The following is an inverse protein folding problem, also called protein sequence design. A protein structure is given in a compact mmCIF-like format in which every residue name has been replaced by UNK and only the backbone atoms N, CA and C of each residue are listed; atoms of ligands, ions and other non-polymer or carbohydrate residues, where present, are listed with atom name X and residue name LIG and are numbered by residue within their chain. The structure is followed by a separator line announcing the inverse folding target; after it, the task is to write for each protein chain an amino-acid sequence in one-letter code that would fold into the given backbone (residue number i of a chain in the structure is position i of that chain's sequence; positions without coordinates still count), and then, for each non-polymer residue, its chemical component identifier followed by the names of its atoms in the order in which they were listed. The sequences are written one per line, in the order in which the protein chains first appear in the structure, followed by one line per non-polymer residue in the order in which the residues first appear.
data_IF_178849458680
#
_entry.id   IF_178849458680
#
_cell.length_a   1.000
_cell.length_b   1.000
_cell.length_c   1.000
_cell.angle_alpha   90.00
_cell.angle_beta   90.00
_cell.angle_gamma   90.00
#
_symmetry.space_group_name_H-M   'P 1'
#
loop_
_entity.id
_entity.type
_entity.pdbx_description
1 polymer ?
#
# COMPACT_ATOMS: atom_id res chain seq x y z
N UNK A 1 61.98 7.17 -38.87
CA UNK A 1 61.14 8.52 -39.24
C UNK A 1 60.35 8.63 -40.43
N UNK A 2 59.22 9.00 -40.07
CA UNK A 2 58.55 9.89 -39.00
C UNK A 2 57.43 9.57 -38.45
N UNK A 3 56.84 9.97 -37.03
CA UNK A 3 56.48 11.21 -36.45
C UNK A 3 55.06 11.13 -36.60
N UNK A 4 54.18 11.18 -35.40
CA UNK A 4 53.26 12.11 -34.90
C UNK A 4 51.94 12.11 -35.85
N UNK A 5 50.97 11.33 -35.51
CA UNK A 5 49.31 12.17 -34.81
C UNK A 5 48.91 11.62 -34.17
N UNK A 6 48.83 12.10 -32.68
CA UNK A 6 47.91 12.26 -31.39
C UNK A 6 47.31 13.41 -30.96
N UNK A 7 46.53 13.73 -31.44
CA UNK A 7 45.53 14.63 -30.89
C UNK A 7 44.21 14.30 -30.91
N UNK A 8 43.13 14.64 -30.12
CA UNK A 8 41.92 15.19 -30.65
C UNK A 8 41.00 14.09 -29.88
N UNK A 9 40.74 13.15 -28.84
CA UNK A 9 39.24 13.18 -28.55
C UNK A 9 39.28 13.58 -27.12
N UNK A 10 39.29 14.66 -26.20
CA UNK A 10 39.08 14.75 -25.19
C UNK A 10 38.18 15.82 -25.30
N UNK A 11 37.32 16.51 -25.52
CA UNK A 11 35.86 17.23 -25.24
C UNK A 11 34.83 17.04 -25.44
N UNK A 12 33.49 16.21 -24.65
CA UNK A 12 32.11 17.03 -24.79
C UNK A 12 31.43 15.85 -23.81
N UNK A 13 31.80 15.58 -22.66
CA UNK A 13 30.79 14.91 -21.73
C UNK A 13 30.54 16.41 -20.60
N UNK A 14 30.17 17.39 -20.86
CA UNK A 14 29.67 17.90 -19.73
C UNK A 14 28.41 18.55 -20.05
N UNK A 15 27.59 17.76 -20.15
CA UNK A 15 25.84 17.62 -20.34
C UNK A 15 25.36 18.26 -18.74
N UNK A 16 25.32 19.64 -18.54
CA UNK A 16 24.74 20.42 -17.63
C UNK A 16 23.59 19.51 -17.92
N UNK A 17 23.00 18.68 -16.58
CA UNK A 17 21.48 18.74 -16.78
C UNK A 17 20.73 19.87 -15.98
N UNK A 18 20.29 20.41 -16.74
CA UNK A 18 20.00 21.70 -16.24
C UNK A 18 17.86 21.21 -15.72
N UNK A 19 18.37 20.73 -14.21
CA UNK A 19 17.25 20.91 -13.51
C UNK A 19 16.35 21.32 -13.35
N UNK A 20 15.16 21.34 -14.16
CA UNK A 20 14.06 22.50 -13.52
C UNK A 20 13.89 22.47 -12.32
N UNK A 21 14.14 24.11 -11.67
CA UNK A 21 14.19 24.52 -10.18
C UNK A 21 12.36 24.01 -10.09
N UNK A 22 12.37 22.95 -9.27
CA UNK A 22 11.21 22.13 -8.81
C UNK A 22 9.96 23.40 -8.49
N UNK A 23 8.96 23.23 -9.20
CA UNK A 23 8.31 23.94 -9.10
C UNK A 23 7.70 24.38 -7.49
N UNK A 24 7.66 24.87 -6.63
CA UNK A 24 7.22 24.67 -5.22
C UNK A 24 5.95 25.38 -5.68
N UNK A 25 5.07 24.63 -4.97
CA UNK A 25 3.77 24.94 -4.98
C UNK A 25 3.49 26.25 -4.10
N UNK A 26 3.37 27.08 -4.42
CA UNK A 26 3.06 28.40 -4.15
C UNK A 26 1.60 28.26 -3.09
N UNK A 27 2.31 27.98 -2.26
CA UNK A 27 0.92 28.09 -1.44
C UNK A 27 0.85 29.27 -0.97
N UNK A 28 -0.24 30.04 -1.56
CA UNK A 28 -0.50 31.52 -1.66
C UNK A 28 -0.70 31.50 -0.08
N UNK A 29 -0.20 33.04 0.11
CA UNK A 29 -0.08 33.62 1.60
C UNK A 29 -1.28 32.89 2.65
N UNK A 30 -1.37 31.77 3.05
CA UNK A 30 -2.31 31.76 4.48
C UNK A 30 -1.28 32.67 5.71
N UNK A 31 -1.78 33.93 5.92
CA UNK A 31 -1.63 34.21 7.24
C UNK A 31 -0.93 33.86 7.93
N UNK A 32 0.05 33.91 7.79
CA UNK A 32 1.35 33.06 8.63
C UNK A 32 0.43 32.70 10.08
N UNK A 33 0.33 31.75 10.59
CA UNK A 33 -0.70 31.16 11.81
C UNK A 33 0.85 31.09 12.63
N UNK A 34 0.90 32.18 13.78
CA UNK A 34 1.89 32.29 14.57
C UNK A 34 1.30 30.69 15.69
N UNK A 35 2.13 29.65 15.38
CA UNK A 35 2.16 29.00 16.18
C UNK A 35 2.46 29.29 17.71
N UNK A 36 1.47 28.33 18.52
CA UNK A 36 2.11 28.99 20.25
C UNK A 36 2.99 28.61 20.39
N UNK A 37 3.96 28.68 21.59
CA UNK A 37 5.30 27.91 21.74
C UNK A 37 4.72 26.64 22.20
N UNK A 38 3.68 26.06 22.81
CA UNK A 38 3.69 24.61 23.49
C UNK A 38 3.15 23.68 21.70
N UNK A 39 2.44 24.72 21.14
CA UNK A 39 2.16 23.42 19.77
C UNK A 39 3.75 23.40 19.11
N UNK A 40 4.41 24.37 18.64
CA UNK A 40 6.01 24.68 18.19
C UNK A 40 6.98 23.39 18.58
N UNK A 41 6.57 23.16 20.41
CA UNK A 41 7.77 22.03 20.80
C UNK A 41 6.70 21.02 20.86
N UNK A 42 5.58 20.83 20.81
CA UNK A 42 5.22 19.41 20.39
C UNK A 42 5.33 19.19 18.61
N UNK A 43 5.42 20.26 17.79
CA UNK A 43 6.29 19.81 16.91
C UNK A 43 7.71 19.26 16.79
N UNK A 44 8.23 20.28 17.11
CA UNK A 44 10.21 19.69 17.16
C UNK A 44 10.09 18.12 17.69
N UNK A 45 9.26 17.98 18.87
CA UNK A 45 9.51 16.53 19.41
C UNK A 45 9.03 15.34 18.09
N UNK A 46 8.03 15.83 17.23
CA UNK A 46 7.46 15.04 16.10
C UNK A 46 8.37 14.96 14.86
N UNK A 47 8.89 16.35 14.79
CA UNK A 47 10.25 16.05 13.68
C UNK A 47 11.52 15.32 14.24
N UNK A 48 11.81 15.22 15.43
CA UNK A 48 12.58 14.36 16.39
C UNK A 48 12.38 12.73 15.91
N UNK A 49 11.04 12.99 16.54
CA UNK A 49 10.88 11.19 16.09
C UNK A 49 10.96 10.65 14.81
N UNK A 50 10.61 11.71 13.62
CA UNK A 50 10.45 11.29 12.04
C UNK A 50 11.75 10.93 11.50
N UNK A 51 13.15 11.60 12.19
CA UNK A 51 14.24 11.92 11.74
C UNK A 51 14.29 13.28 10.26
N UNK A 52 13.00 14.23 10.58
CA UNK A 52 13.27 14.86 9.57
C UNK A 52 12.72 16.55 10.07
N UNK A 53 13.49 17.71 9.84
CA UNK A 53 13.22 18.98 10.03
C UNK A 53 12.54 19.75 9.09
N UNK A 54 11.76 20.59 9.05
CA UNK A 54 10.84 20.92 8.10
C UNK A 54 11.46 22.64 8.11
N UNK A 55 11.43 22.64 6.89
CA UNK A 55 11.91 24.06 6.34
C UNK A 55 10.27 25.39 6.49
N UNK A 56 9.37 24.86 6.85
CA UNK A 56 8.19 25.25 7.33
C UNK A 56 7.21 23.99 8.19
N UNK A 57 7.28 24.83 9.44
CA UNK A 57 6.77 23.98 10.40
C UNK A 57 4.98 24.22 10.01
N UNK A 58 4.61 25.03 9.37
CA UNK A 58 3.34 25.18 9.39
C UNK A 58 2.64 24.16 8.27
N UNK A 59 3.33 23.31 7.39
CA UNK A 59 2.96 22.37 6.68
C UNK A 59 2.70 21.41 7.55
N UNK A 60 3.59 20.92 8.34
CA UNK A 60 3.82 19.97 9.16
C UNK A 60 2.26 19.95 9.98
N UNK A 61 2.26 21.16 10.55
CA UNK A 61 0.96 21.62 11.87
C UNK A 61 -0.35 21.37 11.04
N UNK A 62 -0.70 21.90 9.48
CA UNK A 62 -1.72 21.64 8.70
C UNK A 62 -1.85 20.06 8.37
N UNK A 63 -1.07 19.21 8.22
CA UNK A 63 -0.85 18.04 8.15
C UNK A 63 -1.62 16.81 9.75
N UNK A 64 -2.17 17.63 10.62
CA UNK A 64 -1.63 17.29 11.84
C UNK A 64 -3.47 17.64 12.36
N UNK A 65 -4.09 18.75 11.62
CA UNK A 65 -5.01 19.09 11.20
C UNK A 65 -6.53 18.55 10.76
N UNK A 66 -7.12 17.75 11.63
CA UNK A 66 -8.23 17.68 11.27
C UNK A 66 -9.60 18.36 10.74
N UNK A 67 -10.15 17.78 10.13
CA UNK A 67 -11.03 18.88 9.28
C UNK A 67 -12.10 19.56 10.11
N UNK A 68 -12.42 18.79 11.78
CA UNK A 68 -13.26 19.04 12.41
C UNK A 68 -13.14 20.23 12.49
N UNK A 69 -11.76 20.69 13.40
CA UNK A 69 -11.30 21.87 13.61
C UNK A 69 -11.92 23.06 12.99
N UNK A 70 -11.65 23.10 11.14
CA UNK A 70 -12.00 23.33 10.25
C UNK A 70 -13.64 24.20 10.21
N UNK A 71 -14.35 23.24 10.61
CA UNK A 71 -15.79 23.02 10.65
C UNK A 71 -16.16 23.69 12.08
N UNK A 72 -15.12 23.88 13.35
CA UNK A 72 -15.43 24.24 14.60
C UNK A 72 -14.85 25.94 14.55
N UNK A 73 -14.45 25.66 13.88
CA UNK A 73 -13.51 27.37 13.68
C UNK A 73 -14.08 28.47 12.69
N UNK A 74 -15.00 27.64 11.80
CA UNK A 74 -15.73 28.67 10.34
C UNK A 74 -17.07 28.44 10.15
N UNK A 75 -17.83 29.17 11.24
CA UNK A 75 -19.68 28.85 10.51
C UNK A 75 -19.73 29.59 9.21
N UNK A 76 -19.15 29.75 8.62
CA UNK A 76 -19.71 30.42 6.72
C UNK A 76 -19.28 29.96 5.88
N UNK A 77 -17.98 29.59 5.79
CA UNK A 77 -16.63 29.40 4.83
C UNK A 77 -15.43 28.27 5.13
N UNK A 78 -15.71 27.19 4.22
CA UNK A 78 -14.34 25.88 4.48
C UNK A 78 -13.80 26.11 3.45
N UNK A 79 -12.16 26.17 3.55
CA UNK A 79 -11.10 26.71 2.55
C UNK A 79 -10.65 25.16 2.60
N UNK A 80 -10.42 24.71 1.17
CA UNK A 80 -9.47 23.76 0.93
C UNK A 80 -7.73 23.40 1.59
N UNK A 81 -7.81 24.68 2.41
CA UNK A 81 -6.32 24.90 3.27
C UNK A 81 -5.72 24.99 4.86
N UNK A 82 -7.38 24.28 5.13
CA UNK A 82 -7.84 24.78 6.88
C UNK A 82 -7.38 23.05 7.24
N UNK A 83 -7.21 22.50 6.80
CA UNK A 83 -7.24 20.97 7.35
C UNK A 83 -6.23 20.06 5.96
N UNK A 84 -6.08 18.77 6.64
CA UNK A 84 -5.33 17.92 5.89
C UNK A 84 -5.93 16.83 4.95
N UNK A 85 -6.68 16.84 4.43
CA UNK A 85 -7.90 16.62 3.64
C UNK A 85 -6.82 16.58 2.25
N UNK A 86 -6.07 17.80 1.63
CA UNK A 86 -5.37 18.07 0.82
C UNK A 86 -4.31 16.89 0.57
N UNK A 87 -3.69 16.95 1.53
CA UNK A 87 -1.97 16.43 1.87
C UNK A 87 -2.49 15.21 2.18
N UNK A 88 -3.30 14.61 2.74
CA UNK A 88 -4.08 13.15 2.97
C UNK A 88 -4.17 13.04 1.29
N UNK A 89 -4.50 13.31 0.04
CA UNK A 89 -4.65 12.91 -0.99
C UNK A 89 -3.41 12.80 -1.60
N UNK A 90 -2.39 13.93 -1.46
CA UNK A 90 -1.34 13.90 -1.90
C UNK A 90 -0.39 12.30 -1.43
N UNK A 91 -0.48 12.50 -0.43
CA UNK A 91 0.12 11.51 0.64
C UNK A 91 0.13 10.06 0.14
N UNK A 92 -1.12 9.59 -0.19
CA UNK A 92 -1.93 8.30 -0.55
C UNK A 92 -0.88 7.77 -1.95
N UNK A 93 -0.92 9.18 -2.93
CA UNK A 93 -0.19 8.92 -4.07
C UNK A 93 1.29 8.77 -3.79
N UNK A 94 1.97 9.76 -2.98
CA UNK A 94 3.31 9.49 -2.74
C UNK A 94 3.53 7.71 -2.07
N UNK A 95 2.80 7.64 -0.84
CA UNK A 95 2.80 6.27 -0.45
C UNK A 95 3.15 5.19 -1.66
N UNK A 96 1.98 5.28 -2.13
CA UNK A 96 1.58 4.39 -3.25
C UNK A 96 3.03 4.08 -3.92
N UNK A 97 3.39 5.43 -4.66
CA UNK A 97 4.88 5.48 -5.22
C UNK A 97 6.23 4.85 -4.55
N UNK A 98 6.12 5.31 -3.47
CA UNK A 98 6.87 4.79 -2.55
C UNK A 98 7.06 3.18 -2.29
N UNK A 99 6.19 2.67 -1.86
CA UNK A 99 5.82 1.29 -1.79
C UNK A 99 6.04 0.42 -2.37
N UNK A 100 5.38 0.69 -3.90
CA UNK A 100 5.97 0.59 -5.14
C UNK A 100 6.98 0.26 -5.83
N UNK A 101 7.76 1.44 -5.34
CA UNK A 101 9.18 0.97 -5.71
C UNK A 101 10.58 0.37 -4.83
N UNK A 102 10.14 0.51 -3.46
CA UNK A 102 10.57 0.06 -2.59
C UNK A 102 10.42 -1.79 -3.16
N UNK A 103 9.42 -2.23 -3.07
CA UNK A 103 9.15 -3.56 -3.41
C UNK A 103 9.75 -3.87 -4.93
N UNK A 104 9.36 -3.38 -5.97
CA UNK A 104 9.69 -3.41 -6.98
C UNK A 104 11.57 -3.65 -7.30
N UNK A 105 11.85 -3.11 -6.29
CA UNK A 105 13.06 -3.02 -6.08
C UNK A 105 14.10 -4.26 -5.02
N UNK A 106 13.32 -4.28 -4.58
CA UNK A 106 14.17 -5.71 -3.39
C UNK A 106 13.64 -6.57 -3.42
N UNK A 107 12.13 -7.08 -4.34
CA UNK A 107 11.77 -8.58 -4.99
C UNK A 107 11.62 -8.55 -6.29
N UNK A 108 12.96 -8.51 -7.04
CA UNK A 108 12.75 -8.63 -8.82
C UNK A 108 12.11 -9.92 -9.46
N UNK A 109 12.51 -10.46 -8.19
CA UNK A 109 11.78 -11.94 -8.64
C UNK A 109 10.41 -12.30 -8.63
N UNK A 110 9.11 -11.47 -7.95
CA UNK A 110 7.98 -11.40 -8.33
C UNK A 110 7.28 -10.64 -9.21
N UNK A 111 6.19 -11.69 -9.82
CA UNK A 111 5.64 -10.82 -10.82
C UNK A 111 4.42 -9.72 -10.42
N UNK A 112 3.98 -9.21 -10.89
CA UNK A 112 3.19 -8.11 -10.96
C UNK A 112 1.65 -8.40 -9.82
N UNK A 113 1.35 -9.48 -9.41
CA UNK A 113 0.05 -10.02 -8.92
C UNK A 113 0.69 -10.00 -6.91
N UNK A 114 1.97 -10.90 -6.86
CA UNK A 114 2.47 -10.62 -5.71
C UNK A 114 2.52 -9.51 -5.19
N UNK A 115 3.38 -8.24 -6.12
CA UNK A 115 4.15 -7.21 -5.63
C UNK A 115 2.65 -6.43 -5.44
N UNK A 116 1.77 -6.48 -6.28
CA UNK A 116 -0.17 -5.41 -5.74
C UNK A 116 -0.33 -6.39 -4.87
N UNK A 117 0.00 -7.24 -4.00
CA UNK A 117 -0.82 -7.80 -3.26
C UNK A 117 -0.02 -7.10 -1.87
N UNK A 118 1.45 -7.31 -1.58
CA UNK A 118 2.20 -6.55 -0.85
C UNK A 118 1.87 -5.24 -0.83
N UNK A 119 1.56 -4.50 -1.62
CA UNK A 119 1.73 -2.92 -1.64
C UNK A 119 0.39 -3.12 -0.94
N UNK A 120 -1.34 -3.98 -1.45
CA UNK A 120 -2.35 -3.48 -1.14
C UNK A 120 -1.78 -3.53 0.92
N UNK A 121 -1.29 -4.40 1.02
CA UNK A 121 -1.16 -4.50 2.68
C UNK A 121 -0.86 -3.29 3.61
N UNK A 122 0.15 -3.08 2.96
CA UNK A 122 1.20 -1.90 3.68
C UNK A 122 0.30 0.07 3.35
N UNK A 123 -0.49 -0.34 2.02
CA UNK A 123 -1.44 1.16 1.77
C UNK A 123 -2.41 0.89 2.64
N UNK A 124 -3.18 -0.14 3.14
CA UNK A 124 -4.63 -0.10 3.38
C UNK A 124 -4.38 0.55 5.20
N UNK A 125 -5.88 1.42 5.13
CA UNK A 125 -5.98 1.66 5.82
C UNK A 125 -5.75 1.70 7.40
N UNK A 126 -6.04 0.52 7.33
CA UNK A 126 -6.27 -0.71 8.56
C UNK A 126 -4.18 -0.46 9.43
N UNK A 127 -3.66 -0.91 8.18
CA UNK A 127 -1.86 -0.95 8.47
C UNK A 127 -1.14 0.43 9.06
N UNK A 128 -2.07 1.61 8.31
CA UNK A 128 -1.28 2.90 8.34
C UNK A 128 -2.13 3.71 9.72
N UNK A 129 -3.41 3.40 9.92
CA UNK A 129 -4.06 3.41 11.55
C UNK A 129 -2.81 2.62 12.50
N UNK A 130 -2.61 1.84 12.79
CA UNK A 130 -1.67 1.06 13.33
C UNK A 130 -0.35 1.82 13.14
N UNK A 131 0.45 2.11 12.22
CA UNK A 131 1.51 3.26 11.84
C UNK A 131 1.37 4.63 12.88
N UNK A 132 0.24 5.12 12.62
CA UNK A 132 -0.25 6.49 13.44
C UNK A 132 -0.11 6.13 15.05
N UNK A 133 -0.88 5.15 15.21
CA UNK A 133 -0.37 4.37 16.23
C UNK A 133 0.68 4.27 17.35
N UNK A 134 1.60 3.45 16.39
CA UNK A 134 3.32 3.13 16.96
C UNK A 134 3.68 4.14 17.45
N UNK A 135 3.55 5.56 15.99
CA UNK A 135 3.80 6.55 15.94
C UNK A 135 3.64 7.85 17.13
N UNK A 136 2.69 7.19 17.78
CA UNK A 136 1.60 8.37 18.78
C UNK A 136 1.14 9.19 17.97
N UNK A 137 0.54 9.45 16.48
CA UNK A 137 0.28 10.59 16.38
C UNK A 137 -0.55 10.77 16.62
N UNK A 138 -1.77 10.33 17.06
CA UNK A 138 -3.07 10.76 18.22
C UNK A 138 -2.39 12.26 19.58
N UNK A 139 -1.24 11.86 19.87
CA UNK A 139 -0.66 12.71 20.70
C UNK A 139 -0.59 14.29 19.98
N UNK A 140 -0.42 14.08 18.65
CA UNK A 140 0.30 15.88 18.31
C UNK A 140 -1.01 16.36 17.37
N UNK A 141 -2.12 14.83 16.74
CA UNK A 141 -3.54 15.68 15.93
C UNK A 141 -3.87 17.17 17.03
N UNK A 142 -4.63 18.66 15.98
CA UNK A 142 -5.71 18.92 15.87
C UNK A 142 -6.92 18.19 15.46
N UNK A 143 -7.82 18.24 16.55
CA UNK A 143 -9.22 17.61 16.73
C UNK A 143 -10.01 19.14 17.33
N UNK A 144 -11.26 19.09 16.18
CA UNK A 144 -12.09 19.72 16.96
C UNK A 144 -13.07 19.38 18.14
N UNK A 145 -13.27 20.00 19.12
CA UNK A 145 -14.37 19.50 20.27
C UNK A 145 -14.99 18.66 20.45
N UNK A 146 -16.00 17.95 19.17
CA UNK A 146 -16.69 17.08 18.98
C UNK A 146 -16.23 15.71 18.86
N UNK A 147 -15.16 15.42 17.74
CA UNK A 147 -14.01 14.82 17.25
C UNK A 147 -13.25 14.30 18.26
N UNK A 148 -12.71 15.24 19.42
CA UNK A 148 -11.93 14.59 20.63
C UNK A 148 -12.49 14.17 21.72
N UNK A 149 -14.06 14.27 21.95
CA UNK A 149 -14.97 14.18 22.81
C UNK A 149 -15.17 12.49 22.39
N UNK A 150 -15.29 11.96 20.99
CA UNK A 150 -15.61 10.67 20.60
C UNK A 150 -14.53 9.77 20.72
N UNK A 151 -12.78 10.16 21.03
CA UNK A 151 -12.04 9.92 21.36
C UNK A 151 -11.34 10.10 19.69
N UNK A 152 -11.22 10.46 18.67
CA UNK A 152 -10.55 10.76 17.48
C UNK A 152 -9.36 10.53 17.49
N UNK A 153 -8.47 10.67 18.36
CA UNK A 153 -7.00 11.23 18.33
C UNK A 153 -6.62 9.11 18.80
N UNK A 154 -7.46 8.09 18.93
CA UNK A 154 -7.34 7.06 19.11
C UNK A 154 -8.01 6.13 17.54
N UNK A 155 -8.72 7.05 16.78
CA UNK A 155 -9.64 6.39 15.97
C UNK A 155 -8.61 5.96 14.74
N UNK A 156 -8.33 4.59 14.10
CA UNK A 156 -7.69 4.22 12.89
C UNK A 156 -7.86 4.88 11.66
N UNK A 157 -9.29 5.33 11.25
CA UNK A 157 -9.25 6.28 10.12
C UNK A 157 -8.61 7.63 10.24
N UNK A 158 -8.81 8.22 11.03
CA UNK A 158 -8.20 9.28 11.67
C UNK A 158 -6.27 9.41 11.45
N UNK A 159 -5.64 8.54 12.03
CA UNK A 159 -4.67 8.13 12.46
C UNK A 159 -4.53 8.10 11.08
N UNK A 160 -4.62 6.99 10.35
CA UNK A 160 -4.16 6.80 8.94
C UNK A 160 -4.23 8.14 7.78
N UNK A 161 -5.08 8.71 7.68
CA UNK A 161 -5.10 10.05 7.42
C UNK A 161 -4.11 10.78 7.73
N UNK A 162 -3.74 11.05 8.99
CA UNK A 162 -2.42 11.25 9.40
C UNK A 162 -1.45 11.40 9.21
N UNK A 163 -1.49 9.65 9.03
CA UNK A 163 -0.14 9.29 8.01
C UNK A 163 0.23 9.75 6.93
N UNK A 164 -0.62 9.58 5.81
CA UNK A 164 -0.68 9.75 4.81
C UNK A 164 -0.14 11.65 4.04
N UNK A 165 -1.24 12.51 5.03
CA UNK A 165 -0.78 13.97 5.07
C UNK A 165 0.69 14.24 5.71
N UNK A 166 1.22 13.47 6.36
CA UNK A 166 2.03 13.57 7.28
C UNK A 166 3.97 13.46 6.22
N UNK A 167 3.17 12.37 5.19
CA UNK A 167 3.55 11.49 4.21
C UNK A 167 4.28 12.50 3.22
N UNK A 168 2.80 13.11 2.51
CA UNK A 168 3.01 14.27 1.65
C UNK A 168 3.73 15.57 2.18
N UNK A 169 3.28 15.90 3.61
CA UNK A 169 4.20 17.43 3.92
C UNK A 169 5.75 16.98 3.95
N UNK A 170 6.34 15.77 4.33
CA UNK A 170 7.46 15.63 4.31
C UNK A 170 8.29 16.03 3.01
N UNK A 171 7.06 15.34 2.08
CA UNK A 171 7.64 14.95 0.59
C UNK A 171 7.49 16.70 0.20
N UNK A 172 6.80 17.32 0.49
CA UNK A 172 6.73 19.03 -0.27
C UNK A 172 8.09 19.48 0.35
N UNK A 173 8.08 18.91 1.48
CA UNK A 173 9.51 19.81 2.45
C UNK A 173 10.28 19.23 1.67
N UNK A 174 10.92 18.26 1.78
CA UNK A 174 12.03 17.58 1.46
C UNK A 174 11.99 16.72 -0.26
N UNK A 175 11.23 16.63 -0.51
CA UNK A 175 11.23 15.13 -1.90
C UNK A 175 11.01 14.27 -1.32
N UNK A 176 11.30 13.38 -2.52
CA UNK A 176 10.90 11.71 -2.29
C UNK A 176 11.84 10.82 -1.54
N UNK A 177 13.38 11.69 -1.60
CA UNK A 177 14.35 10.93 -0.37
C UNK A 177 14.23 10.92 1.37
N UNK A 178 13.69 12.23 1.64
CA UNK A 178 13.05 11.92 3.17
C UNK A 178 11.87 11.28 3.39
N UNK A 179 10.67 11.39 2.10
CA UNK A 179 9.60 10.61 2.67
C UNK A 179 9.48 9.47 2.21
N UNK A 180 10.50 8.61 1.75
CA UNK A 180 11.09 6.80 0.92
C UNK A 180 11.71 6.71 2.74
N UNK A 181 12.47 7.87 3.35
CA UNK A 181 12.96 7.04 4.30
C UNK A 181 11.99 6.96 5.75
N UNK A 182 11.15 8.27 5.38
CA UNK A 182 9.77 7.82 7.10
C UNK A 182 9.05 6.95 6.31
N UNK A 183 8.71 6.32 5.15
CA UNK A 183 8.28 5.40 4.79
C UNK A 183 8.81 3.53 4.87
N UNK A 184 10.09 3.70 4.80
CA UNK A 184 11.12 2.46 4.84
C UNK A 184 10.86 2.53 6.55
N UNK A 185 10.89 3.58 7.62
CA UNK A 185 10.92 3.46 9.06
C UNK A 185 9.97 3.03 9.51
N UNK A 186 8.58 3.64 8.99
CA UNK A 186 7.81 3.29 10.08
C UNK A 186 6.27 2.29 9.35
N UNK A 187 6.38 2.48 8.04
CA UNK A 187 5.13 1.99 7.12
C UNK A 187 5.57 0.48 6.65
N UNK A 188 7.01 0.08 6.19
CA UNK A 188 7.72 -1.01 6.04
C UNK A 188 8.15 -1.61 6.98
N UNK A 189 6.99 -2.37 7.83
CA UNK A 189 7.50 -2.80 9.61
C UNK A 189 8.08 -4.32 8.86
N UNK A 190 8.38 -5.05 10.10
CA UNK A 190 9.13 -6.28 10.36
C UNK A 190 8.22 -7.29 9.72
N UNK A 191 6.69 -7.20 9.83
CA UNK A 191 6.25 -8.47 8.51
C UNK A 191 6.10 -7.89 7.44
N UNK A 192 7.07 -6.99 6.96
CA UNK A 192 7.25 -7.06 5.21
C UNK A 192 8.00 -8.54 5.18
N UNK A 193 9.10 -9.27 6.04
CA UNK A 193 9.63 -10.04 5.77
C UNK A 193 9.09 -11.58 5.60
N UNK A 194 7.83 -11.09 6.58
CA UNK A 194 7.04 -12.55 6.98
C UNK A 194 5.82 -12.57 5.66
N UNK A 195 5.22 -11.55 5.02
CA UNK A 195 4.58 -11.85 3.87
C UNK A 195 5.43 -11.94 2.79
N UNK A 196 6.76 -11.65 2.40
CA UNK A 196 7.13 -12.21 1.81
C UNK A 196 7.61 -13.49 1.40
N UNK A 197 8.01 -13.95 2.76
CA UNK A 197 8.34 -15.49 3.09
C UNK A 197 6.63 -16.27 2.73
N UNK A 198 5.76 -16.00 2.82
CA UNK A 198 4.57 -16.18 2.51
C UNK A 198 4.32 -16.48 1.02
N UNK A 199 4.55 -15.32 0.59
CA UNK A 199 4.26 -15.21 -1.37
C UNK A 199 5.03 -15.90 -1.76
N UNK A 200 6.44 -15.79 -1.31
CA UNK A 200 7.87 -16.98 -1.57
C UNK A 200 7.36 -18.19 -1.80
N UNK A 201 6.52 -19.41 -0.76
CA UNK A 201 5.88 -20.63 -0.25
C UNK A 201 4.83 -20.72 -1.09
N UNK A 202 4.17 -19.83 -1.91
CA UNK A 202 2.93 -19.91 -2.16
C UNK A 202 1.69 -19.80 -1.15
N UNK A 203 1.99 -20.04 -0.13
CA UNK A 203 1.04 -19.89 1.40
C UNK A 203 0.37 -18.92 1.42
N UNK A 204 0.14 -17.98 0.54
CA UNK A 204 -0.24 -16.54 0.61
C UNK A 204 -1.57 -16.59 0.23
N UNK A 205 -2.22 -16.53 1.49
CA UNK A 205 -3.69 -16.48 1.38
C UNK A 205 -4.70 -15.56 0.81
N UNK A 206 -4.07 -15.86 -0.72
CA UNK A 206 -4.81 -14.73 -1.10
C UNK A 206 -5.62 -14.61 -2.28
N UNK A 207 -5.12 -14.93 -3.12
CA UNK A 207 -5.92 -15.11 -4.74
C UNK A 207 -5.98 -16.40 -5.72
N UNK A 208 -6.20 -17.59 -5.01
CA UNK A 208 -5.88 -18.58 -6.08
C UNK A 208 -7.03 -18.72 -6.73
N UNK A 209 -8.20 -17.91 -6.26
CA UNK A 209 -9.21 -17.73 -7.45
C UNK A 209 -9.18 -16.78 -8.42
N UNK A 210 -8.17 -15.89 -8.66
CA UNK A 210 -7.65 -14.95 -9.57
C UNK A 210 -6.72 -16.36 -10.40
N UNK A 211 -5.68 -16.43 -9.77
CA UNK A 211 -5.31 -17.22 -10.63
C UNK A 211 -5.58 -18.31 -11.40
N UNK A 212 -6.67 -19.27 -10.81
CA UNK A 212 -7.19 -20.14 -11.38
C UNK A 212 -8.03 -19.52 -12.56
N UNK A 213 -8.34 -18.55 -12.23
CA UNK A 213 -9.30 -17.55 -13.47
C UNK A 213 -8.33 -17.06 -14.50
N UNK A 214 -7.29 -16.87 -14.14
CA UNK A 214 -6.04 -16.78 -15.62
C UNK A 214 -5.71 -17.76 -15.61
N UNK A 215 -5.45 -18.89 -15.37
CA UNK A 215 -5.15 -20.09 -15.52
C UNK A 215 -5.84 -20.29 -16.88
N UNK A 216 -7.28 -20.36 -16.35
CA UNK A 216 -8.07 -20.54 -17.23
C UNK A 216 -8.56 -20.06 -18.58
N UNK A 217 -8.26 -18.55 -18.67
CA UNK A 217 -8.32 -17.38 -20.09
C UNK A 217 -7.04 -17.98 -20.57
N UNK A 218 -5.84 -17.82 -20.04
CA UNK A 218 -4.55 -18.23 -20.35
C UNK A 218 -4.74 -19.37 -21.47
N UNK A 219 -5.26 -20.55 -21.17
CA UNK A 219 -5.48 -21.95 -21.48
C UNK A 219 -6.77 -22.25 -22.40
N UNK A 220 -7.90 -21.09 -22.53
CA UNK A 220 -9.00 -21.01 -23.16
C UNK A 220 -10.43 -22.42 -22.58
N UNK A 221 -9.99 -22.12 -21.19
CA UNK A 221 -11.03 -23.15 -20.51
C UNK A 221 -11.99 -22.69 -19.55
N UNK A 222 -12.46 -21.31 -20.57
CA UNK A 222 -13.86 -20.59 -20.21
C UNK A 222 -13.53 -19.89 -18.74
N UNK A 223 -14.37 -20.21 -17.59
CA UNK A 223 -14.45 -19.42 -16.37
C UNK A 223 -14.51 -20.84 -15.66
N UNK A 224 -13.75 -20.29 -13.86
CA UNK A 224 -13.83 -21.66 -13.18
C UNK A 224 -15.54 -21.57 -12.29
N UNK A 225 -16.21 -22.47 -12.48
CA UNK A 225 -17.32 -22.33 -11.50
C UNK A 225 -16.96 -23.04 -10.04
N UNK A 226 -18.00 -22.00 -8.84
CA UNK A 226 -17.94 -22.59 -7.62
C UNK A 226 -18.89 -22.91 -6.95
N UNK A 227 -19.52 -24.11 -6.79
CA UNK A 227 -20.23 -24.68 -5.97
C UNK A 227 -20.30 -24.78 -4.65
N UNK A 228 -20.71 -24.29 -3.40
CA UNK A 228 -21.23 -25.05 -2.25
C UNK A 228 -21.85 -25.93 -2.58
N UNK A 229 -20.78 -26.97 -2.11
CA UNK A 229 -21.56 -28.99 -1.87
C UNK A 229 -22.24 -29.35 -1.03
N UNK A 230 -21.88 -29.00 0.56
CA UNK A 230 -22.25 -29.01 1.60
C UNK A 230 -22.27 -27.68 2.74
N UNK A 231 -23.05 -27.25 3.39
CA UNK A 231 -22.90 -26.54 4.61
C UNK A 231 -23.31 -27.54 6.25
N UNK A 232 -22.58 -27.67 6.64
CA UNK A 232 -22.78 -28.09 8.15
C UNK A 232 -22.59 -27.66 9.42
N UNK A 233 -23.00 -27.67 10.39
CA UNK A 233 -22.67 -27.07 12.14
C UNK A 233 -23.88 -25.53 12.37
N UNK A 234 -23.59 -25.07 13.69
CA UNK A 234 -24.07 -24.44 14.07
C UNK A 234 -24.28 -23.25 13.64
N UNK A 235 -25.05 -21.81 13.55
CA UNK A 235 -24.30 -20.80 13.25
C UNK A 235 -22.97 -19.86 13.78
N UNK A 236 -22.30 -20.48 14.65
CA UNK A 236 -21.58 -19.52 15.06
C UNK A 236 -20.05 -20.78 14.70
N UNK A 237 -20.65 -21.67 14.33
CA UNK A 237 -19.32 -23.04 13.41
C UNK A 237 -19.80 -23.77 12.18
N UNK A 238 -20.16 -22.60 11.30
CA UNK A 238 -19.88 -23.20 10.21
C UNK A 238 -19.20 -23.97 9.30
N UNK A 239 -19.29 -24.58 8.85
CA UNK A 239 -18.53 -25.27 7.52
C UNK A 239 -18.85 -25.54 6.23
N UNK A 240 -17.90 -24.97 4.91
CA UNK A 240 -18.76 -24.70 4.42
C UNK A 240 -17.72 -25.65 3.50
N UNK A 241 -18.62 -26.77 2.49
CA UNK A 241 -17.65 -27.45 1.59
C UNK A 241 -18.00 -26.66 0.12
N UNK A 242 -17.14 -26.45 -0.96
CA UNK A 242 -16.75 -25.65 -1.88
C UNK A 242 -15.88 -26.66 -3.25
N UNK A 243 -16.79 -27.17 -4.39
CA UNK A 243 -16.38 -27.47 -5.74
C UNK A 243 -16.10 -26.39 -6.53
N UNK A 244 -14.96 -26.65 -7.06
CA UNK A 244 -14.67 -25.82 -8.28
C UNK A 244 -14.96 -26.66 -9.79
N UNK A 245 -15.63 -26.44 -10.70
CA UNK A 245 -15.89 -27.27 -11.76
C UNK A 245 -15.14 -26.42 -13.07
N UNK A 246 -14.73 -27.18 -13.54
CA UNK A 246 -14.60 -26.59 -15.31
C UNK A 246 -15.83 -27.35 -16.17
N UNK A 247 -16.21 -25.99 -16.70
CA UNK A 247 -17.24 -26.46 -17.93
C UNK A 247 -17.06 -26.54 -19.00
N UNK A 248 -16.88 -27.74 -20.06
CA UNK A 248 -16.30 -27.77 -21.23
C UNK A 248 -17.51 -27.23 -22.12
N UNK A 249 -16.99 -26.54 -23.61
CA UNK A 249 -17.54 -26.55 -25.11
C UNK A 249 -19.08 -26.81 -25.10
N UNK A 250 -19.03 -28.09 -24.58
CA UNK A 250 -20.41 -28.92 -24.79
C UNK A 250 -21.36 -28.75 -23.76
N UNK A 251 -20.99 -28.12 -22.44
CA UNK A 251 -21.59 -27.69 -20.79
C UNK A 251 -21.42 -29.48 -20.35
N UNK A 252 -20.38 -30.01 -20.65
CA UNK A 252 -20.25 -31.16 -19.24
C UNK A 252 -19.53 -30.39 -18.37
N UNK A 253 -19.44 -30.60 -17.39
CA UNK A 253 -19.29 -30.23 -16.06
C UNK A 253 -18.09 -31.20 -15.42
N UNK A 254 -16.75 -30.81 -15.27
CA UNK A 254 -15.32 -31.44 -14.69
C UNK A 254 -15.23 -30.99 -13.19
N UNK A 255 -15.58 -31.82 -12.28
CA UNK A 255 -15.06 -31.14 -10.70
C UNK A 255 -13.59 -31.44 -10.64
N UNK A 256 -13.00 -30.41 -10.75
CA UNK A 256 -11.25 -30.31 -10.79
C UNK A 256 -11.05 -30.51 -8.98
N UNK A 257 -11.37 -29.87 -8.06
CA UNK A 257 -11.09 -29.87 -6.45
C UNK A 257 -12.35 -29.71 -6.03
N UNK A 258 -12.13 -30.13 -4.41
CA UNK A 258 -12.88 -29.61 -3.48
C UNK A 258 -12.17 -29.86 -1.98
N UNK A 259 -12.72 -28.51 -1.50
CA UNK A 259 -12.10 -27.93 -0.08
C UNK A 259 -13.13 -27.34 0.83
N UNK A 260 -12.66 -27.38 2.05
CA UNK A 260 -13.28 -27.38 2.93
C UNK A 260 -12.95 -25.93 3.84
N UNK A 261 -13.97 -25.04 4.26
CA UNK A 261 -13.44 -24.10 5.07
C UNK A 261 -14.81 -23.34 6.12
N UNK A 262 -14.01 -22.61 6.91
CA UNK A 262 -15.13 -22.13 8.21
C UNK A 262 -15.86 -20.87 7.61
N UNK A 263 -15.51 -20.28 6.08
CA UNK A 263 -15.91 -19.31 5.73
C UNK A 263 -16.15 -19.71 4.08
N UNK A 264 -17.22 -19.29 3.41
CA UNK A 264 -17.41 -19.66 2.40
C UNK A 264 -16.34 -19.40 1.30
N UNK A 265 -15.82 -17.97 1.31
CA UNK A 265 -14.64 -17.53 0.64
C UNK A 265 -13.51 -18.46 1.33
N UNK A 266 -13.16 -18.49 2.55
CA UNK A 266 -12.00 -19.65 2.42
C UNK A 266 -11.89 -20.59 1.84
N UNK A 267 -13.04 -21.39 1.80
CA UNK A 267 -13.41 -22.73 1.27
C UNK A 267 -12.90 -22.52 -0.19
N UNK A 268 -13.52 -21.33 -0.82
CA UNK A 268 -13.75 -21.39 -2.21
C UNK A 268 -11.95 -20.81 -2.81
N UNK A 269 -11.26 -20.18 -2.04
CA UNK A 269 -9.97 -20.57 -2.00
C UNK A 269 -8.91 -21.50 -2.17
N UNK A 270 -9.17 -22.20 -0.78
CA UNK A 270 -8.66 -23.49 -1.07
C UNK A 270 -8.85 -24.42 -2.06
N UNK A 271 -9.80 -24.47 -2.52
CA UNK A 271 -10.44 -25.14 -2.99
C UNK A 271 -10.06 -24.94 -4.98
N UNK A 272 -9.67 -23.65 -4.86
CA UNK A 272 -9.01 -22.70 -6.03
C UNK A 272 -7.61 -23.19 -6.19
N UNK A 273 -7.15 -23.45 -4.92
CA UNK A 273 -5.30 -23.23 -4.85
C UNK A 273 -5.63 -25.46 -5.04
N UNK A 274 -6.04 -26.26 -4.76
CA UNK A 274 -6.04 -27.59 -5.27
C UNK A 274 -6.41 -27.58 -6.80
N UNK A 275 -6.98 -27.10 -7.24
CA UNK A 275 -7.76 -27.12 -8.77
C UNK A 275 -6.09 -26.66 -9.26
N UNK A 276 -5.55 -26.07 -9.33
CA UNK A 276 -4.49 -25.45 -9.41
C UNK A 276 -3.23 -26.45 -9.23
N UNK A 277 -3.16 -26.87 -8.80
CA UNK A 277 -1.78 -28.13 -8.40
C UNK A 277 -2.44 -29.66 -9.87
N UNK A 278 -3.93 -29.73 -9.13
CA UNK A 278 -4.15 -30.38 -10.12
C UNK A 278 -4.20 -30.84 -11.78
N UNK A 279 -4.45 -29.25 -12.63
CA UNK A 279 -3.82 -28.49 -13.25
C UNK A 279 -2.39 -28.53 -14.52
N UNK A 280 -1.75 -28.50 -12.81
CA UNK A 280 -0.05 -28.25 -13.25
C UNK A 280 0.05 -29.97 -13.33
N UNK A 281 0.21 -30.76 -12.52
CA UNK A 281 0.21 -31.67 -12.38
C UNK A 281 0.00 -32.78 -13.81
N UNK A 282 -1.16 -32.21 -14.24
CA UNK A 282 -1.82 -32.78 -15.70
C UNK A 282 -1.23 -32.14 -17.04
N UNK A 283 -0.69 -31.02 -16.84
CA UNK A 283 0.61 -30.38 -17.95
C UNK A 283 1.55 -30.73 -18.06
N UNK A 284 2.27 -31.36 -17.11
CA UNK A 284 3.39 -31.75 -17.24
C UNK A 284 3.46 -33.40 -16.80
N UNK A 285 3.42 -34.30 -17.86
CA UNK A 285 3.58 -35.72 -18.27
C UNK A 285 4.80 -35.74 -17.85
N UNK A 286 5.02 -36.91 -16.52
CA UNK A 286 6.18 -37.52 -16.45
C UNK A 286 6.47 -38.51 -17.35
N UNK A 287 7.95 -38.21 -17.24
CA UNK A 287 8.92 -38.98 -18.54
C UNK A 287 8.35 -40.60 -18.25
N UNK A 288 7.61 -41.71 -19.38
CA UNK A 288 7.45 -42.94 -19.37
C UNK A 288 8.73 -43.30 -19.09
N UNK A 289 8.89 -44.20 -17.54
CA UNK A 289 10.08 -44.88 -17.58
C UNK A 289 10.23 -45.81 -18.91
N UNK A 290 10.74 -46.08 -19.91
CA UNK A 290 10.95 -46.75 -21.14
C UNK A 290 11.31 -48.27 -20.45
N UNK A 291 10.83 -49.43 -19.93
CA UNK A 291 11.62 -50.41 -19.93
C UNK A 291 12.42 -50.83 -20.78
#
# INVERSE_FOLDING_TARGET
MPANCMSGVEAALTSKHNVSPAIAPTVKDASARVLDPQRTLLLERLQQLIGHQFHNPETLDLALTHSSVAYEEQQTEHHPHDDNEQLEFLGDAVLGLLVTEHLFRAYPEFTEGPLTRLRSQFVSRQHLGRVGQSMRLGDYLRLGKGEEKSGGRRKAAILANAVEALIAAVYLDGGLIPAGRLVRAWVLDEKLEALVAAARSGEDVGDHKSMLQEYFQSHGLGQPSYIVTSENGPDHHKSFVVAVKQIGPAGEERTLASATGTRKKHAEQEAARLALEVLHKTACPSPKESA
#
